data_IF_234981856098
#
_entry.id   IF_234981856098
#
_cell.length_a   1.000
_cell.length_b   1.000
_cell.length_c   1.000
_cell.angle_alpha   90.00
_cell.angle_beta   90.00
_cell.angle_gamma   90.00
#
_symmetry.space_group_name_H-M   'P 1'
#
loop_
_entity.id
_entity.type
_entity.pdbx_description
1 polymer ?
#
# COMPACT_ATOMS: atom_id res chain seq x y z
N UNK A 1 32.86 34.41 15.59
CA UNK A 1 31.69 33.98 15.54
C UNK A 1 30.29 34.03 14.61
N UNK A 2 30.47 33.33 13.49
CA UNK A 2 29.18 33.41 12.51
C UNK A 2 29.25 32.61 11.59
N UNK A 3 29.95 30.89 12.10
CA UNK A 3 29.72 29.88 11.28
C UNK A 3 28.75 29.00 11.85
N UNK A 4 28.01 29.37 12.91
CA UNK A 4 27.12 28.45 13.73
C UNK A 4 25.60 29.03 13.42
N UNK A 5 25.07 29.45 12.18
CA UNK A 5 24.13 30.42 12.06
C UNK A 5 23.21 29.80 10.43
N UNK A 6 23.95 28.81 9.76
CA UNK A 6 23.81 27.70 8.37
C UNK A 6 23.20 26.44 8.60
N UNK A 7 22.66 26.40 10.20
CA UNK A 7 22.37 24.87 10.39
C UNK A 7 20.89 24.65 10.64
N UNK A 8 20.03 25.78 10.95
CA UNK A 8 19.11 25.62 11.38
C UNK A 8 17.51 25.89 10.38
N UNK A 9 17.87 26.35 9.25
CA UNK A 9 16.54 26.44 8.51
C UNK A 9 16.36 25.69 7.46
N UNK A 10 16.59 24.42 7.25
CA UNK A 10 16.30 23.12 6.14
C UNK A 10 15.09 22.37 6.79
N UNK A 11 15.01 22.58 8.58
CA UNK A 11 14.15 21.32 9.20
C UNK A 11 12.46 21.83 8.75
N UNK A 12 11.99 23.02 8.08
CA UNK A 12 11.02 23.77 8.18
C UNK A 12 9.89 23.02 6.65
N UNK A 13 10.68 22.39 6.27
CA UNK A 13 10.13 21.65 4.76
C UNK A 13 8.78 20.42 5.02
N UNK A 14 9.47 19.50 6.11
CA UNK A 14 8.29 18.76 6.38
C UNK A 14 6.99 18.73 6.60
N UNK A 15 6.08 18.88 5.51
CA UNK A 15 5.24 19.15 4.80
C UNK A 15 4.44 17.91 5.70
N UNK A 16 2.95 17.88 6.34
CA UNK A 16 2.13 17.10 7.16
C UNK A 16 1.59 16.38 6.13
N UNK A 17 2.07 15.47 6.14
CA UNK A 17 1.68 14.24 4.92
C UNK A 17 0.14 13.51 6.04
N UNK A 18 -0.86 14.29 5.95
CA UNK A 18 -2.00 13.85 6.29
C UNK A 18 -2.62 12.45 5.48
N UNK A 19 -2.14 11.60 6.25
CA UNK A 19 -2.75 10.27 5.55
C UNK A 19 -3.74 9.76 6.63
N UNK A 20 -4.98 10.27 5.81
CA UNK A 20 -6.69 10.20 6.18
C UNK A 20 -6.38 8.56 6.14
N UNK A 21 -6.48 8.17 7.70
CA UNK A 21 -6.41 6.62 7.71
C UNK A 21 -8.44 6.46 8.42
N UNK A 22 -9.43 7.31 8.32
CA UNK A 22 -10.29 6.92 9.11
C UNK A 22 -11.43 6.45 7.91
N UNK A 23 -10.71 6.56 5.99
CA UNK A 23 -11.84 6.44 5.68
C UNK A 23 -13.22 5.11 6.20
N UNK A 24 -13.95 5.13 6.01
CA UNK A 24 -15.08 4.26 5.72
C UNK A 24 -14.78 2.83 4.98
N UNK A 25 -14.70 1.62 5.23
CA UNK A 25 -14.19 0.34 4.59
C UNK A 25 -15.23 0.49 2.85
N UNK A 26 -14.04 0.61 2.28
CA UNK A 26 -14.74 0.50 0.71
C UNK A 26 -14.07 -0.25 -0.18
N UNK A 27 -15.50 -0.85 -0.77
CA UNK A 27 -15.43 -1.98 -1.60
C UNK A 27 -14.96 -1.95 -2.61
N UNK A 28 -13.58 -2.14 -3.53
CA UNK A 28 -13.41 -2.19 -4.69
C UNK A 28 -13.81 -3.36 -5.65
N UNK A 29 -13.54 -2.50 -6.72
CA UNK A 29 -14.18 -3.05 -8.39
C UNK A 29 -14.08 -4.83 -8.11
N UNK A 30 -12.90 -5.57 -7.50
CA UNK A 30 -12.35 -6.70 -7.44
C UNK A 30 -13.22 -7.55 -6.17
N UNK A 31 -14.22 -6.75 -5.61
CA UNK A 31 -14.43 -7.30 -4.05
C UNK A 31 -13.63 -7.05 -3.19
N UNK A 32 -12.65 -6.79 -2.93
CA UNK A 32 -11.13 -5.58 -2.02
C UNK A 32 -11.38 -4.65 -1.07
N UNK A 33 -10.64 -4.25 -0.65
CA UNK A 33 -10.72 -3.15 -0.18
C UNK A 33 -9.60 -2.01 -0.64
N UNK A 34 -11.02 -1.43 -1.05
CA UNK A 34 -10.18 -0.45 -1.54
C UNK A 34 -9.79 1.48 -0.66
N UNK A 35 -8.51 1.63 -1.00
CA UNK A 35 -8.02 2.81 -0.33
C UNK A 35 -7.43 3.51 -1.34
N UNK A 36 -6.94 4.60 -1.11
CA UNK A 36 -6.10 6.38 -1.18
C UNK A 36 -5.07 5.76 -0.52
N UNK A 37 -4.01 5.79 -1.68
CA UNK A 37 -2.87 5.68 -1.26
C UNK A 37 -1.28 6.88 -1.96
N UNK A 38 -0.26 7.11 -1.19
CA UNK A 38 0.60 8.08 -2.13
C UNK A 38 0.25 9.66 -1.58
N UNK A 39 -0.94 9.74 -0.85
CA UNK A 39 -1.41 11.03 -1.16
C UNK A 39 -3.09 11.14 -2.04
N UNK A 40 -3.45 10.16 -2.42
CA UNK A 40 -4.34 10.44 -3.33
C UNK A 40 -4.34 10.10 -4.56
N UNK A 41 -2.80 10.08 -4.59
CA UNK A 41 -2.82 9.98 -5.91
C UNK A 41 -2.36 8.45 -7.06
N UNK A 42 -2.76 7.60 -6.04
CA UNK A 42 -3.17 6.14 -6.73
C UNK A 42 -4.22 5.48 -5.87
N UNK A 43 -5.09 4.73 -5.98
CA UNK A 43 -6.37 4.26 -5.67
C UNK A 43 -5.73 2.57 -5.54
N UNK A 44 -5.72 1.97 -4.37
CA UNK A 44 -5.29 0.51 -4.68
C UNK A 44 -6.46 -0.63 -3.79
N UNK A 45 -6.65 -1.71 -4.32
CA UNK A 45 -7.55 -2.52 -4.25
C UNK A 45 -6.90 -3.39 -3.68
N UNK A 46 -6.93 -4.41 -2.53
CA UNK A 46 -6.72 -5.85 -2.03
C UNK A 46 -7.43 -6.77 -1.76
N UNK A 47 -7.14 -8.04 -2.36
CA UNK A 47 -8.36 -8.73 -2.66
C UNK A 47 -7.38 -9.84 -1.64
N UNK A 48 -7.81 -10.77 -0.84
CA UNK A 48 -7.04 -11.73 0.02
C UNK A 48 -8.01 -13.33 -0.78
N UNK A 49 -7.65 -14.50 -0.53
CA UNK A 49 -7.88 -15.62 -1.06
C UNK A 49 -7.41 -16.44 -0.65
N UNK A 50 -7.93 -17.73 0.39
CA UNK A 50 -6.98 -18.73 1.09
C UNK A 50 -6.01 -18.22 1.39
N UNK A 51 -4.22 -18.40 1.02
CA UNK A 51 -3.10 -18.11 1.55
C UNK A 51 -2.70 -16.45 0.13
N UNK A 52 -3.55 -16.35 -0.65
CA UNK A 52 -2.85 -15.78 -1.32
C UNK A 52 -3.35 -13.75 -1.87
N UNK A 53 -2.66 -13.07 -1.83
CA UNK A 53 -2.88 -11.61 -2.13
C UNK A 53 -2.84 -11.43 -3.28
N UNK A 54 -4.03 -10.24 -3.62
CA UNK A 54 -4.05 -9.62 -5.07
C UNK A 54 -3.91 -8.08 -5.01
N UNK A 55 -3.34 -7.20 -5.27
CA UNK A 55 -2.70 -5.66 -5.45
C UNK A 55 -3.21 -6.11 -6.32
N UNK A 56 -4.22 -4.74 -6.54
CA UNK A 56 -4.51 -4.20 -7.85
C UNK A 56 -4.30 -2.39 -7.93
N UNK A 57 -3.20 -1.78 -8.58
CA UNK A 57 -3.43 -0.55 -9.00
C UNK A 57 -3.53 0.07 -9.80
N UNK A 58 -4.64 0.98 -9.17
CA UNK A 58 -4.75 2.49 -10.39
C UNK A 58 -4.43 3.55 -9.66
N UNK A 59 -4.29 4.71 -10.89
CA UNK A 59 -4.19 6.03 -10.78
C UNK A 59 -5.25 7.15 -9.97
N UNK A 60 -4.85 8.27 -9.82
CA UNK A 60 -6.21 9.27 -9.19
C UNK A 60 -7.64 8.75 -9.66
N UNK A 61 -7.65 8.89 -10.97
CA UNK A 61 -8.57 9.04 -12.10
C UNK A 61 -9.16 7.09 -12.42
N UNK A 62 -8.65 6.74 -11.30
CA UNK A 62 -8.98 4.66 -11.59
C UNK A 62 -8.59 4.08 -12.76
N UNK A 63 -7.85 4.91 -13.73
CA UNK A 63 -6.98 3.63 -14.26
C UNK A 63 -6.06 3.05 -14.47
N UNK A 64 -5.62 1.76 -15.00
CA UNK A 64 -4.72 1.15 -14.32
C UNK A 64 -3.26 1.40 -14.64
N UNK A 65 -2.60 1.35 -13.57
CA UNK A 65 -0.92 1.94 -13.37
C UNK A 65 -0.57 0.60 -14.22
N UNK A 66 0.81 0.11 -15.08
CA UNK A 66 1.32 -0.76 -15.38
C UNK A 66 2.20 -1.04 -14.07
N UNK A 67 2.69 -2.06 -13.43
CA UNK A 67 3.44 -2.14 -12.56
C UNK A 67 4.49 -3.37 -12.88
N UNK A 68 4.77 -3.30 -14.24
CA UNK A 68 6.18 -4.23 -14.66
C UNK A 68 7.55 -3.06 -14.50
N UNK A 69 8.52 -4.40 -13.41
CA UNK A 69 9.59 -3.85 -13.08
C UNK A 69 9.48 -3.07 -11.38
N UNK A 70 8.39 -2.93 -11.31
CA UNK A 70 8.13 -2.56 -10.04
C UNK A 70 8.17 -3.54 -8.89
N UNK A 71 8.35 -3.46 -7.32
CA UNK A 71 7.96 -4.58 -6.69
C UNK A 71 7.42 -4.32 -4.87
N UNK A 72 6.60 -5.35 -4.09
CA UNK A 72 6.16 -4.36 -3.13
C UNK A 72 6.74 -5.59 -2.17
N UNK A 73 6.16 -5.13 -0.70
CA UNK A 73 6.53 -6.20 0.26
C UNK A 73 5.51 -5.80 1.45
N UNK A 74 4.34 -7.35 1.79
CA UNK A 74 3.67 -7.16 2.75
C UNK A 74 4.02 -7.87 3.86
N UNK A 75 3.20 -7.05 4.98
CA UNK A 75 3.07 -7.59 6.69
C UNK A 75 1.80 -7.63 6.78
N UNK A 76 1.80 -8.72 6.67
CA UNK A 76 0.18 -9.55 7.22
C UNK A 76 -0.28 -10.01 8.39
N UNK A 77 -0.89 -8.90 8.66
CA UNK A 77 -1.54 -9.05 10.62
C UNK A 77 -2.57 -10.04 10.95
N UNK A 78 -2.29 -11.00 11.62
CA UNK A 78 -3.56 -12.15 12.15
C UNK A 78 -3.49 -12.30 13.24
N UNK A 79 -3.72 -11.28 14.65
CA UNK A 79 -4.00 -11.50 16.09
C UNK A 79 -2.86 -10.84 16.42
N UNK A 80 -1.67 -11.74 16.76
CA UNK A 80 -0.49 -11.58 17.09
C UNK A 80 0.18 -12.08 16.07
N UNK A 81 -0.16 -12.41 15.01
CA UNK A 81 1.76 -13.45 13.80
C UNK A 81 0.90 -12.00 13.14
N UNK A 82 2.41 -12.11 12.51
CA UNK A 82 3.01 -11.76 11.66
C UNK A 82 3.88 -12.04 9.86
N UNK A 83 3.09 -11.82 9.00
CA UNK A 83 3.61 -13.09 8.15
C UNK A 83 3.62 -11.90 6.99
N UNK A 84 5.74 -11.66 6.71
CA UNK A 84 5.93 -11.06 5.51
C UNK A 84 5.91 -11.83 4.57
N UNK A 85 5.54 -10.95 3.36
CA UNK A 85 5.22 -11.35 1.91
C UNK A 85 5.89 -10.80 0.91
N UNK A 86 6.44 -11.01 -0.32
CA UNK A 86 6.50 -10.28 -1.59
C UNK A 86 5.55 -10.42 -2.54
N UNK A 87 5.27 -9.50 -2.98
CA UNK A 87 4.26 -8.83 -4.15
C UNK A 87 5.29 -8.99 -5.48
N UNK A 88 5.10 -9.79 -6.58
CA UNK A 88 5.45 -10.00 -7.30
C UNK A 88 4.63 -9.45 -8.75
N UNK A 89 4.92 -8.47 -10.20
CA UNK A 89 4.15 -8.45 -10.95
C UNK A 89 3.41 -9.60 -11.76
N UNK A 90 2.19 -9.67 -11.37
CA UNK A 90 1.40 -10.84 -12.42
C UNK A 90 0.64 -10.32 -13.52
N UNK A 91 1.42 -8.92 -14.44
CA UNK A 91 0.59 -8.61 -15.36
C UNK A 91 -0.30 -7.27 -15.26
N UNK A 92 -0.46 -6.63 -16.42
CA UNK A 92 -0.90 -5.13 -16.30
C UNK A 92 -0.86 -4.37 -14.92
N UNK A 93 -1.75 -4.29 -14.23
CA UNK A 93 -1.58 -3.21 -13.07
C UNK A 93 -1.69 -3.96 -11.72
N UNK A 94 -1.15 -5.79 -11.32
CA UNK A 94 -1.53 -6.41 -10.54
C UNK A 94 -0.30 -6.98 -10.20
N UNK A 95 -0.21 -6.88 -8.59
CA UNK A 95 0.50 -7.22 -7.55
C UNK A 95 0.03 -8.67 -6.91
N UNK A 96 0.79 -9.90 -7.32
CA UNK A 96 0.54 -11.09 -6.58
C UNK A 96 1.45 -11.47 -5.64
N UNK A 97 0.81 -12.17 -4.12
CA UNK A 97 1.90 -12.43 -2.87
C UNK A 97 0.92 -13.72 -2.92
N UNK A 98 1.94 -14.94 -2.16
CA UNK A 98 1.12 -15.38 -1.23
C UNK A 98 2.59 -15.92 0.09
N UNK A 99 1.57 -16.49 1.06
CA UNK A 99 2.36 -16.89 2.23
C UNK A 99 1.72 -17.92 3.10
N UNK A 100 2.57 -17.89 4.12
CA UNK A 100 1.95 -18.83 5.59
C UNK A 100 1.27 -18.44 6.30
N UNK A 101 -0.15 -17.96 5.42
CA UNK A 101 -1.09 -17.45 6.33
C UNK A 101 -2.61 -18.11 5.56
N UNK A 102 -3.73 -18.20 5.89
CA UNK A 102 -4.79 -18.28 5.88
C UNK A 102 -6.25 -16.69 5.86
N UNK A 103 -6.46 -16.24 4.87
CA UNK A 103 -7.54 -15.08 4.88
C UNK A 103 -8.46 -15.33 5.38
N UNK A 104 -8.30 -14.25 6.71
CA UNK A 104 -9.68 -14.38 7.50
C UNK A 104 -10.17 -13.11 7.97
N UNK A 105 -11.44 -13.07 8.38
CA UNK A 105 -12.13 -12.01 9.12
C UNK A 105 -10.93 -11.09 10.06
N UNK A 106 -10.95 -9.76 10.01
CA UNK A 106 -10.08 -8.97 10.66
C UNK A 106 -8.50 -9.20 10.31
N UNK A 107 -8.26 -9.91 9.51
CA UNK A 107 -7.40 -9.31 8.87
C UNK A 107 -6.41 -8.43 8.41
N UNK A 108 -5.35 -7.51 8.42
CA UNK A 108 -5.11 -6.31 8.01
C UNK A 108 -4.02 -6.84 7.32
N UNK A 109 -3.25 -6.25 6.05
CA UNK A 109 -2.08 -6.16 5.43
C UNK A 109 -1.47 -4.77 4.98
N UNK A 110 -0.21 -4.24 5.81
CA UNK A 110 0.28 -3.54 5.29
C UNK A 110 0.95 -3.57 4.16
N UNK A 111 1.37 -2.94 2.98
CA UNK A 111 1.86 -2.98 1.66
C UNK A 111 2.49 -1.64 1.65
N UNK A 112 3.77 -2.19 1.30
CA UNK A 112 4.92 -1.16 0.90
C UNK A 112 5.22 -1.17 -0.98
N UNK A 113 5.18 -0.48 -1.67
CA UNK A 113 5.78 -0.46 -3.41
C UNK A 113 6.44 0.03 -3.26
N UNK A 114 7.31 -0.45 -4.23
CA UNK A 114 8.64 0.48 -4.78
C UNK A 114 8.59 0.75 -6.28
N UNK A 115 8.75 1.78 -6.81
CA UNK A 115 8.84 2.55 -8.24
C UNK A 115 7.23 2.09 -9.11
N UNK A 116 6.14 2.14 -8.16
CA UNK A 116 4.95 1.82 -8.71
C UNK A 116 4.54 3.09 -9.28
N UNK A 117 4.42 3.70 -10.78
CA UNK A 117 4.29 5.13 -10.79
C UNK A 117 4.90 5.65 -10.87
N UNK A 118 6.53 5.46 -10.51
CA UNK A 118 7.34 6.13 -10.39
C UNK A 118 7.27 6.59 -8.92
N UNK A 119 6.70 5.68 -7.81
CA UNK A 119 6.91 6.54 -6.31
C UNK A 119 6.67 5.35 -5.17
N UNK A 120 7.58 5.41 -4.35
CA UNK A 120 7.35 3.73 -3.21
C UNK A 120 6.71 4.93 -2.20
N UNK A 121 4.80 3.93 -2.04
CA UNK A 121 3.93 4.20 -1.29
C UNK A 121 3.32 3.26 -0.37
N UNK A 122 3.05 3.32 1.06
CA UNK A 122 2.54 2.60 2.09
C UNK A 122 1.62 2.62 2.34
N UNK A 123 0.42 1.82 2.28
CA UNK A 123 -0.74 1.89 2.98
C UNK A 123 -1.31 0.59 3.58
N UNK A 124 -1.87 0.77 4.49
CA UNK A 124 -2.82 -0.43 5.11
C UNK A 124 -4.27 -0.68 4.47
N UNK A 125 -4.56 -1.90 4.45
CA UNK A 125 -5.60 -2.38 4.32
C UNK A 125 -6.08 -3.24 5.33
N UNK A 126 -7.81 -3.10 4.65
CA UNK A 126 -8.52 -4.76 5.25
C UNK A 126 -9.56 -5.46 4.90
N UNK A 127 -8.95 -6.64 3.69
CA UNK A 127 -9.28 -7.12 2.51
C UNK A 127 -10.59 -7.93 3.28
N UNK A 128 -10.77 -8.59 3.91
CA UNK A 128 -12.04 -9.36 4.68
C UNK A 128 -12.16 -8.62 6.05
N UNK A 129 -12.83 -7.25 6.19
CA UNK A 129 -13.47 -6.49 7.38
C UNK A 129 -14.93 -7.16 7.28
#
# INVERSE_FOLDING_TARGET
MLRALALILSLALAGSAFAHSDSKWTKGPQGGHMVDAGGGKQHWELVAKGNELVLYVLDANEKPINVDGSSAKGQVLLGAKTYNVDFKPAGANTLKASGEFNATKGMRVIVKTDKVGGQSVQARLAPLN
#
